data_IF_607369259520
#
_entry.id   IF_607369259520
#
_cell.length_a   1.000
_cell.length_b   1.000
_cell.length_c   1.000
_cell.angle_alpha   90.00
_cell.angle_beta   90.00
_cell.angle_gamma   90.00
#
_symmetry.space_group_name_H-M   'P 1'
#
loop_
_entity.id
_entity.type
_entity.pdbx_description
1 polymer ?
#
# COMPACT_ATOMS: atom_id res chain seq x y z
N UNK A 1 0.03 -5.26 -36.53
CA UNK A 1 1.37 -5.12 -35.44
C UNK A 1 0.99 -4.80 -33.61
N UNK A 2 1.73 -5.43 -33.12
CA UNK A 2 1.59 -4.85 -31.40
C UNK A 2 2.38 -3.90 -31.73
N UNK A 3 1.84 -3.03 -30.82
CA UNK A 3 3.21 -0.96 -30.92
C UNK A 3 3.12 -1.93 -29.39
N UNK A 4 4.60 -1.79 -30.00
CA UNK A 4 5.61 -2.16 -28.38
C UNK A 4 5.39 -0.93 -27.22
N UNK A 5 5.39 -0.63 -26.18
CA UNK A 5 5.34 0.62 -25.89
C UNK A 5 6.69 0.07 -24.91
N UNK A 6 7.24 1.83 -24.48
CA UNK A 6 8.59 2.25 -24.14
C UNK A 6 7.89 2.36 -22.14
N UNK A 7 9.08 1.70 -21.52
CA UNK A 7 9.14 2.05 -19.95
C UNK A 7 9.22 3.50 -19.72
N UNK A 8 8.32 3.88 -18.79
CA UNK A 8 7.88 5.52 -18.48
C UNK A 8 9.01 6.08 -17.88
N UNK A 9 10.17 5.34 -17.02
CA UNK A 9 11.54 6.11 -16.35
C UNK A 9 12.09 6.76 -17.95
N UNK A 10 13.23 8.18 -17.39
CA UNK A 10 13.61 8.57 -18.31
C UNK A 10 15.11 7.90 -18.36
N UNK A 11 15.33 7.66 -20.09
CA UNK A 11 16.56 6.88 -20.42
C UNK A 11 16.24 5.50 -20.40
N UNK A 12 15.23 4.89 -20.12
CA UNK A 12 14.98 3.72 -20.49
C UNK A 12 14.30 3.02 -21.46
N UNK A 13 14.65 2.32 -22.20
CA UNK A 13 14.30 2.19 -23.85
C UNK A 13 13.90 0.51 -23.97
N UNK A 14 14.28 0.57 -22.55
CA UNK A 14 13.46 -1.09 -22.75
C UNK A 14 11.82 -1.21 -22.89
N UNK A 15 11.22 -2.37 -23.04
CA UNK A 15 9.88 -2.81 -23.42
C UNK A 15 8.93 -2.40 -21.94
N UNK A 16 8.16 -1.99 -21.87
CA UNK A 16 7.11 -1.66 -21.16
C UNK A 16 5.98 -3.07 -20.27
N UNK A 17 6.18 -3.66 -19.22
CA UNK A 17 6.06 -5.02 -18.82
C UNK A 17 4.26 -4.59 -18.08
N UNK A 18 4.85 -3.59 -16.86
CA UNK A 18 3.68 -3.82 -16.12
C UNK A 18 3.58 -2.16 -15.29
N UNK A 19 2.30 -1.54 -15.53
CA UNK A 19 2.08 -0.42 -14.58
C UNK A 19 2.47 0.86 -15.58
N UNK A 20 3.20 0.85 -16.88
CA UNK A 20 4.28 1.76 -17.36
C UNK A 20 5.21 1.55 -17.68
N UNK A 21 6.03 0.61 -16.73
CA UNK A 21 7.28 0.17 -16.42
C UNK A 21 8.21 -0.84 -16.98
N UNK A 22 9.30 -0.98 -17.46
CA UNK A 22 10.32 -2.57 -17.73
C UNK A 22 10.45 -3.24 -16.56
N UNK A 23 10.29 -4.66 -16.58
CA UNK A 23 10.58 -5.14 -15.04
C UNK A 23 11.26 -4.73 -14.11
N UNK A 24 12.65 -4.09 -14.40
CA UNK A 24 13.24 -3.57 -13.02
C UNK A 24 12.73 -2.15 -12.59
N UNK A 25 12.27 -1.13 -13.28
CA UNK A 25 12.18 0.00 -13.24
C UNK A 25 10.69 0.26 -12.13
N UNK A 26 9.77 -1.41 -12.75
CA UNK A 26 8.64 -1.34 -11.58
C UNK A 26 9.01 -2.14 -10.38
N UNK A 27 10.27 -3.24 -10.29
CA UNK A 27 11.02 -3.28 -8.72
C UNK A 27 11.04 -1.88 -8.28
N UNK A 28 11.65 -1.43 -8.77
CA UNK A 28 12.43 -0.06 -8.33
C UNK A 28 11.12 0.96 -7.81
N UNK A 29 10.11 1.15 -8.62
CA UNK A 29 9.18 1.82 -8.08
C UNK A 29 8.18 1.32 -7.11
N UNK A 30 8.00 -0.16 -7.03
CA UNK A 30 6.82 -0.86 -6.62
C UNK A 30 6.39 -0.15 -5.36
N UNK A 31 6.64 0.24 -4.27
CA UNK A 31 5.91 0.47 -3.03
C UNK A 31 5.90 2.08 -3.33
N UNK A 32 5.98 2.53 -4.30
CA UNK A 32 4.81 3.95 -4.29
C UNK A 32 4.32 3.36 -5.45
N UNK A 33 4.11 2.63 -6.20
CA UNK A 33 3.04 2.70 -6.92
C UNK A 33 1.61 1.46 -6.03
N UNK A 34 2.40 0.88 -5.25
CA UNK A 34 1.54 0.04 -4.43
C UNK A 34 0.41 1.31 -3.19
N UNK A 35 1.50 2.13 -2.96
CA UNK A 35 0.96 2.94 -1.81
C UNK A 35 -0.07 4.17 -2.26
N UNK A 36 0.28 4.55 -3.83
CA UNK A 36 -0.62 5.10 -4.90
C UNK A 36 -1.68 4.52 -5.16
N UNK A 37 -1.86 3.42 -4.87
CA UNK A 37 -2.87 2.38 -6.14
C UNK A 37 -3.62 2.16 -3.92
N UNK A 38 -3.45 2.17 -2.62
CA UNK A 38 -4.18 2.08 -1.54
C UNK A 38 -4.59 3.42 -1.69
N UNK A 39 -3.87 4.14 -1.42
CA UNK A 39 -4.47 5.79 -1.79
C UNK A 39 -6.07 5.74 -2.22
N UNK A 40 -5.79 5.33 -3.58
CA UNK A 40 -6.75 5.41 -4.73
C UNK A 40 -7.92 5.03 -4.22
N UNK A 41 -7.39 3.32 -3.66
CA UNK A 41 -8.73 2.71 -3.24
C UNK A 41 -9.64 3.27 -2.03
N UNK A 42 -8.83 3.35 -0.80
CA UNK A 42 -9.32 4.37 0.36
C UNK A 42 -10.21 5.41 -0.26
N UNK A 43 -9.78 6.36 -1.02
CA UNK A 43 -10.25 7.69 -1.64
C UNK A 43 -12.06 6.70 -2.44
N UNK A 44 -11.52 6.05 -3.12
CA UNK A 44 -13.18 5.45 -3.77
C UNK A 44 -14.33 4.79 -3.24
N UNK A 45 -13.32 4.54 -1.74
CA UNK A 45 -14.37 3.84 -0.30
C UNK A 45 -14.42 4.90 -0.11
N UNK A 46 -14.24 5.86 0.25
CA UNK A 46 -14.59 6.94 1.13
C UNK A 46 -15.75 7.62 0.42
N UNK A 47 -15.34 8.13 -1.15
CA UNK A 47 -16.48 8.50 -1.92
C UNK A 47 -17.84 7.62 -2.03
N UNK A 48 -17.89 6.41 -1.74
CA UNK A 48 -18.42 5.36 -1.92
C UNK A 48 -19.77 5.55 -0.94
N UNK A 49 -18.76 5.49 0.61
CA UNK A 49 -19.65 5.59 2.08
C UNK A 49 -20.13 6.97 1.72
N UNK A 50 -19.60 8.02 1.26
CA UNK A 50 -19.94 9.24 0.95
C UNK A 50 -21.40 9.49 0.55
N UNK A 51 -21.48 9.00 -0.63
CA UNK A 51 -22.60 8.92 -1.49
C UNK A 51 -24.13 8.15 -1.14
N UNK A 52 -23.63 7.16 -0.22
CA UNK A 52 -24.56 6.21 0.38
C UNK A 52 -25.01 7.13 1.65
N UNK A 53 -24.32 7.66 2.48
CA UNK A 53 -24.76 8.43 3.20
C UNK A 53 -26.09 9.49 2.84
N UNK A 54 -25.32 10.18 1.74
CA UNK A 54 -26.27 11.25 1.22
C UNK A 54 -27.47 10.98 0.83
N UNK A 55 -27.35 9.51 0.33
CA UNK A 55 -28.40 9.16 -0.03
C UNK A 55 -29.68 8.30 0.80
N UNK A 56 -29.10 7.84 1.66
CA UNK A 56 -29.92 7.54 3.05
C UNK A 56 -29.43 8.12 4.26
N UNK A 57 -29.84 9.38 4.33
CA UNK A 57 -29.78 9.79 5.71
C UNK A 57 -30.51 8.62 6.97
N UNK A 58 -31.48 8.74 7.02
CA UNK A 58 -32.33 8.91 8.46
C UNK A 58 -32.15 6.63 8.31
N UNK A 59 -31.81 6.27 7.61
CA UNK A 59 -31.63 4.55 7.71
C UNK A 59 -30.21 4.72 8.24
N UNK A 60 -29.21 5.01 7.42
CA UNK A 60 -27.97 5.13 8.14
C UNK A 60 -27.62 5.92 9.22
N UNK A 61 -28.03 6.70 9.42
CA UNK A 61 -28.45 7.26 10.93
C UNK A 61 -28.77 6.36 12.01
N UNK A 62 -29.89 5.75 11.63
CA UNK A 62 -30.48 4.66 12.78
C UNK A 62 -29.72 3.29 12.92
N UNK A 63 -29.14 3.04 11.84
CA UNK A 63 -28.51 1.65 11.76
C UNK A 63 -26.97 1.73 12.59
N UNK A 64 -26.32 3.37 12.03
CA UNK A 64 -25.47 3.43 13.29
C UNK A 64 -25.85 4.00 14.72
N UNK A 65 -27.10 4.75 14.91
CA UNK A 65 -27.39 4.84 16.37
C UNK A 65 -27.77 3.14 16.96
N UNK A 66 -28.26 2.30 16.13
CA UNK A 66 -28.63 0.95 16.73
C UNK A 66 -27.65 0.27 17.00
N UNK A 67 -26.08 0.33 16.42
CA UNK A 67 -25.02 0.20 16.22
C UNK A 67 -24.37 0.46 17.96
N UNK A 68 -24.55 1.70 17.93
CA UNK A 68 -23.91 2.27 18.99
C UNK A 68 -24.60 1.66 20.50
N UNK A 69 -26.27 1.73 20.26
CA UNK A 69 -27.15 1.23 21.04
C UNK A 69 -26.96 0.09 21.78
N UNK A 70 -26.25 -1.22 21.03
CA UNK A 70 -25.45 -2.20 20.85
C UNK A 70 -24.33 -2.38 22.17
N UNK A 71 -24.72 -2.48 23.07
CA UNK A 71 -23.53 -2.60 24.22
C UNK A 71 -22.32 -3.33 23.97
N UNK A 72 -22.21 -4.40 22.86
CA UNK A 72 -21.28 -4.82 22.41
C UNK A 72 -19.94 -3.78 21.48
N UNK A 73 -20.49 -2.47 21.51
CA UNK A 73 -19.71 -1.44 20.69
C UNK A 73 -18.96 -1.12 21.82
N UNK A 74 -19.16 -0.64 23.14
CA UNK A 74 -18.61 0.12 24.25
C UNK A 74 -17.67 -0.50 25.15
N UNK A 75 -18.58 -2.12 25.02
CA UNK A 75 -18.01 -3.04 25.72
C UNK A 75 -16.31 -3.35 25.10
N UNK A 76 -15.92 -3.51 23.58
CA UNK A 76 -14.41 -3.71 23.25
C UNK A 76 -13.84 -1.87 22.60
N UNK A 77 -14.43 -1.14 22.95
CA UNK A 77 -13.69 0.24 22.97
C UNK A 77 -12.43 0.32 24.27
N UNK A 78 -12.60 -0.53 24.48
CA UNK A 78 -11.53 -0.59 26.30
C UNK A 78 -10.96 -1.62 26.20
N UNK A 79 -11.27 -2.56 25.61
CA UNK A 79 -10.50 -3.96 25.30
C UNK A 79 -9.80 -4.49 24.54
N UNK A 80 -9.12 -3.53 23.78
CA UNK A 80 -8.00 -4.03 22.33
C UNK A 80 -6.86 -3.10 22.47
N UNK A 81 -6.67 -2.61 23.82
CA UNK A 81 -5.23 -2.11 24.59
C UNK A 81 -4.77 -3.28 24.97
N UNK A 82 -4.60 -4.73 24.69
CA UNK A 82 -4.13 -5.38 25.30
C UNK A 82 -2.76 -6.01 24.15
N UNK A 83 -2.94 -5.56 23.35
CA UNK A 83 -1.56 -6.36 22.30
C UNK A 83 -0.38 -5.89 22.74
N UNK A 84 0.19 -6.75 23.46
CA UNK A 84 1.46 -7.13 23.65
C UNK A 84 2.49 -6.26 24.02
N UNK A 85 3.01 -5.22 25.22
CA UNK A 85 4.07 -4.56 24.88
C UNK A 85 5.40 -5.54 24.51
N UNK A 86 5.68 -5.52 22.86
CA UNK A 86 6.83 -6.04 22.26
C UNK A 86 6.81 -6.64 21.06
N UNK A 87 5.69 -6.35 20.03
CA UNK A 87 5.87 -6.91 18.98
C UNK A 87 5.47 -5.79 18.16
N UNK A 88 6.38 -5.80 16.99
CA UNK A 88 6.50 -4.92 16.04
C UNK A 88 5.09 -4.38 15.30
N UNK A 89 4.87 -3.83 14.84
CA UNK A 89 3.87 -3.92 13.40
C UNK A 89 4.08 -5.12 12.45
N UNK A 90 3.37 -5.53 12.01
CA UNK A 90 3.48 -6.60 10.58
C UNK A 90 4.43 -6.37 9.63
N UNK A 91 3.35 -4.83 9.61
CA UNK A 91 3.86 -3.75 8.49
C UNK A 91 5.97 -3.47 8.50
N UNK A 92 5.86 -2.94 9.59
CA UNK A 92 7.26 -2.91 10.50
C UNK A 92 8.41 -4.14 10.12
N UNK A 93 8.08 -5.09 10.96
CA UNK A 93 8.97 -6.47 10.95
C UNK A 93 8.97 -7.14 9.37
N UNK A 94 7.86 -6.55 9.08
CA UNK A 94 8.51 -7.50 7.43
C UNK A 94 9.12 -6.28 5.79
N UNK A 95 9.21 -4.58 6.40
CA UNK A 95 9.32 -3.86 5.89
C UNK A 95 9.88 -2.38 6.55
N UNK A 96 10.43 -2.47 7.56
CA UNK A 96 10.73 -1.71 8.43
C UNK A 96 12.22 -1.49 8.37
N UNK A 97 12.92 -0.33 7.92
CA UNK A 97 14.01 0.60 7.83
C UNK A 97 15.04 0.02 7.59
N UNK A 98 15.69 -1.44 7.17
CA UNK A 98 16.99 -1.86 7.06
C UNK A 98 17.64 -2.17 5.73
N UNK A 99 16.18 -2.17 4.59
CA UNK A 99 16.51 -2.49 2.86
C UNK A 99 17.46 -1.72 2.56
N UNK A 100 17.44 -0.36 2.45
CA UNK A 100 18.41 0.30 1.76
C UNK A 100 20.37 0.14 2.24
N UNK A 101 20.26 -0.23 3.78
CA UNK A 101 21.38 -0.78 3.94
C UNK A 101 21.91 -1.98 3.42
N UNK A 102 21.04 -2.94 3.46
CA UNK A 102 21.12 -4.32 2.63
C UNK A 102 21.16 -3.82 1.29
N UNK A 103 20.71 -2.99 0.33
CA UNK A 103 21.00 -2.80 -0.95
C UNK A 103 22.23 -2.63 -1.30
N UNK A 104 22.91 -1.39 -0.53
CA UNK A 104 24.11 -1.06 -0.94
C UNK A 104 25.31 -2.12 -0.51
N UNK A 105 25.01 -2.92 0.53
CA UNK A 105 25.79 -3.96 1.32
C UNK A 105 25.61 -5.21 -0.30
N UNK A 106 24.32 -5.48 -0.99
CA UNK A 106 24.29 -6.54 -1.61
C UNK A 106 25.10 -5.95 -3.04
N UNK A 107 25.32 -4.62 -3.15
CA UNK A 107 25.89 -3.88 -4.76
C UNK A 107 26.81 -3.89 -4.44
N UNK A 108 27.44 -3.53 -3.07
CA UNK A 108 28.90 -3.84 -2.46
C UNK A 108 29.73 -5.67 -2.89
N UNK A 109 28.74 -6.32 -2.37
CA UNK A 109 29.08 -7.90 -2.98
C UNK A 109 29.07 -8.00 -4.51
N UNK A 110 28.24 -7.78 -4.93
CA UNK A 110 27.99 -8.13 -6.52
C UNK A 110 29.40 -7.01 -7.04
N UNK A 111 31.01 -7.60 -6.51
CA UNK A 111 32.18 -7.67 -7.50
C UNK A 111 31.89 -8.05 -8.95
N UNK A 112 31.64 -6.37 -9.79
CA UNK A 112 31.91 -6.48 -11.01
C UNK A 112 33.23 -6.66 -11.18
N UNK A 113 33.87 -7.51 -11.73
CA UNK A 113 35.34 -7.61 -12.01
C UNK A 113 35.44 -6.53 -13.20
N UNK A 114 35.89 -6.27 -13.18
CA UNK A 114 36.24 -4.62 -14.08
C UNK A 114 37.19 -4.80 -15.27
N UNK A 115 37.11 -6.17 -15.93
CA UNK A 115 37.92 -7.02 -17.02
C UNK A 115 37.01 -7.26 -18.18
N UNK A 116 36.41 -6.13 -18.44
CA UNK A 116 36.23 -6.33 -20.21
C UNK A 116 35.99 -4.90 -20.90
#
# INVERSE_FOLDING_TARGET
MARIKICKETGCHNAQTTSGYCRLHYLKHWKELKAAAAEKAAKRLNNYVTYMSKKNPDRYIDDIRRDLRQKHFNANAGQDDETVAGEPDIVDRLFGTDEKEELDEILRDLKIEKDF
#
